data_IF_402312689128
#
_entry.id   IF_402312689128
#
_cell.length_a   1.000
_cell.length_b   1.000
_cell.length_c   1.000
_cell.angle_alpha   90.00
_cell.angle_beta   90.00
_cell.angle_gamma   90.00
#
_symmetry.space_group_name_H-M   'P 1'
#
loop_
_entity.id
_entity.type
_entity.pdbx_description
1 polymer ?
#
# COMPACT_ATOMS: atom_id res chain seq x y z
N UNK A 1 -12.39 -29.17 6.62
CA UNK A 1 -12.77 -27.76 6.53
C UNK A 1 -13.14 -27.94 4.88
N UNK A 2 -14.26 -27.32 4.65
CA UNK A 2 -15.21 -27.42 2.82
C UNK A 2 -14.44 -26.95 2.20
N UNK A 3 -13.84 -26.88 0.69
CA UNK A 3 -13.11 -26.15 -0.04
C UNK A 3 -14.44 -24.67 -0.60
N UNK A 4 -15.48 -24.52 -0.15
CA UNK A 4 -16.24 -23.12 -0.20
C UNK A 4 -15.51 -22.40 1.19
N UNK A 5 -15.23 -23.19 2.12
CA UNK A 5 -15.14 -22.62 3.68
C UNK A 5 -13.58 -22.22 3.81
N UNK A 6 -12.29 -22.83 2.81
CA UNK A 6 -11.48 -22.15 2.87
C UNK A 6 -11.80 -21.27 1.25
N UNK A 7 -11.89 -21.12 0.42
CA UNK A 7 -12.25 -19.89 -0.50
C UNK A 7 -12.73 -18.68 0.07
N UNK A 8 -13.93 -18.79 1.02
CA UNK A 8 -14.46 -17.52 1.85
C UNK A 8 -13.27 -17.52 2.91
N UNK A 9 -12.80 -17.94 3.28
CA UNK A 9 -11.40 -17.43 4.67
C UNK A 9 -10.37 -17.08 4.29
N UNK A 10 -9.95 -17.98 3.09
CA UNK A 10 -9.08 -17.09 2.58
C UNK A 10 -8.87 -15.65 1.67
N UNK A 11 -10.18 -15.98 1.18
CA UNK A 11 -10.32 -14.14 0.37
C UNK A 11 -10.24 -13.21 1.71
N UNK A 12 -11.38 -13.29 2.26
CA UNK A 12 -11.09 -12.39 3.68
C UNK A 12 -10.26 -12.04 4.63
N UNK A 13 -9.04 -13.57 4.78
CA UNK A 13 -8.07 -13.26 5.24
C UNK A 13 -6.66 -12.77 4.53
N UNK A 14 -6.69 -13.09 3.10
CA UNK A 14 -5.78 -11.70 2.35
C UNK A 14 -6.39 -10.43 2.66
N UNK A 15 -7.72 -9.94 2.42
CA UNK A 15 -7.95 -8.88 2.51
C UNK A 15 -7.61 -8.35 4.06
N UNK A 16 -7.59 -8.82 5.01
CA UNK A 16 -7.36 -8.60 6.51
C UNK A 16 -5.53 -8.62 6.60
N UNK A 17 -4.98 -9.51 5.60
CA UNK A 17 -3.44 -9.07 5.72
C UNK A 17 -3.18 -8.27 4.76
N UNK A 18 -3.85 -7.74 4.00
CA UNK A 18 -3.68 -6.69 3.11
C UNK A 18 -3.89 -5.18 3.99
N UNK A 19 -4.89 -4.87 4.41
CA UNK A 19 -5.15 -3.86 5.35
C UNK A 19 -4.20 -3.68 6.22
N UNK A 20 -3.53 -4.85 7.69
CA UNK A 20 -2.78 -5.20 8.34
C UNK A 20 -1.14 -4.79 8.09
N UNK A 21 -0.86 -5.01 6.68
CA UNK A 21 0.18 -4.80 6.03
C UNK A 21 0.18 -3.17 5.95
N UNK A 22 -0.42 -2.84 5.20
CA UNK A 22 -0.67 -1.40 4.72
C UNK A 22 -0.59 -0.72 6.16
N UNK A 23 -0.92 -1.14 7.43
CA UNK A 23 -1.35 -0.26 8.76
C UNK A 23 0.31 -0.27 9.44
N UNK A 24 0.62 -1.88 9.29
CA UNK A 24 2.16 -2.30 10.27
C UNK A 24 3.30 -1.16 9.37
N UNK A 25 2.57 -1.26 8.00
CA UNK A 25 4.18 -0.33 7.22
C UNK A 25 3.75 1.71 7.79
N UNK A 26 2.86 1.50 7.40
CA UNK A 26 2.34 3.33 8.16
C UNK A 26 2.74 3.58 9.63
N UNK A 27 3.03 2.50 10.41
CA UNK A 27 3.21 2.60 11.80
C UNK A 27 4.49 2.59 12.18
N UNK A 28 5.50 1.52 10.89
CA UNK A 28 6.31 2.01 11.11
C UNK A 28 7.57 2.96 10.18
N UNK A 29 6.88 3.66 9.48
CA UNK A 29 7.00 4.84 8.72
C UNK A 29 6.90 6.00 9.12
N UNK A 30 5.62 6.17 10.03
CA UNK A 30 5.00 7.49 10.50
C UNK A 30 5.90 8.13 11.48
N UNK A 31 7.12 7.32 12.12
CA UNK A 31 8.02 7.76 12.89
C UNK A 31 9.41 8.47 12.32
N UNK A 32 9.47 8.26 11.14
CA UNK A 32 10.62 8.37 10.40
C UNK A 32 9.78 9.73 9.42
N UNK A 33 9.02 9.84 9.06
CA UNK A 33 8.56 11.23 8.37
C UNK A 33 7.94 12.13 9.54
N UNK A 34 7.89 11.71 10.81
CA UNK A 34 7.67 12.90 11.57
C UNK A 34 8.61 13.50 12.16
N UNK A 35 10.42 12.73 11.71
CA UNK A 35 11.25 13.39 12.24
C UNK A 35 11.85 14.63 10.82
N UNK A 36 11.39 14.36 9.67
CA UNK A 36 11.33 14.50 8.27
C UNK A 36 10.93 15.91 8.01
N UNK A 37 9.54 15.98 8.71
CA UNK A 37 8.36 16.67 8.81
C UNK A 37 8.37 18.00 9.91
N UNK A 38 8.94 17.75 10.60
CA UNK A 38 9.31 18.76 11.68
C UNK A 38 10.32 20.02 11.05
N UNK A 39 11.48 19.37 10.24
CA UNK A 39 12.21 20.53 9.41
C UNK A 39 11.74 21.40 8.30
N UNK A 40 10.54 21.06 8.38
CA UNK A 40 9.50 22.51 7.63
C UNK A 40 8.78 23.26 7.95
N UNK A 41 8.72 24.37 7.88
CA UNK A 41 8.24 25.88 8.53
C UNK A 41 6.79 25.79 8.32
N UNK A 42 6.18 24.93 7.75
CA UNK A 42 4.72 25.14 7.65
C UNK A 42 4.08 23.79 8.33
N UNK A 43 3.75 23.81 9.62
CA UNK A 43 3.11 22.57 9.79
C UNK A 43 2.02 22.15 9.49
N UNK A 44 1.24 23.25 8.78
CA UNK A 44 -0.27 22.30 7.93
C UNK A 44 0.30 21.84 6.78
N UNK A 45 0.79 21.95 5.99
CA UNK A 45 1.45 20.48 4.80
C UNK A 45 1.98 19.52 5.50
N UNK A 46 2.64 19.88 6.26
CA UNK A 46 3.45 18.77 7.48
C UNK A 46 2.26 17.74 7.91
N UNK A 47 1.29 18.37 8.21
CA UNK A 47 0.17 17.84 8.95
C UNK A 47 -0.64 16.73 7.63
N UNK A 48 -0.77 17.68 6.29
CA UNK A 48 -1.44 16.61 5.53
C UNK A 48 -0.90 15.84 4.77
N UNK A 49 0.46 16.53 4.67
CA UNK A 49 1.12 14.60 3.94
C UNK A 49 1.45 13.76 4.94
N UNK A 50 1.57 13.78 6.00
CA UNK A 50 1.22 12.38 7.45
C UNK A 50 -0.17 11.73 7.08
N UNK A 51 -1.45 13.06 7.20
CA UNK A 51 -2.73 12.19 6.65
C UNK A 51 -3.20 11.60 5.39
N UNK A 52 -2.56 12.00 4.31
CA UNK A 52 -2.28 11.61 3.09
C UNK A 52 -1.58 10.11 2.70
N UNK A 53 -0.26 9.95 3.95
CA UNK A 53 0.32 8.76 3.73
C UNK A 53 -0.30 7.66 4.08
N UNK A 54 -1.55 6.78 4.93
CA UNK A 54 -2.04 5.69 5.27
C UNK A 54 -3.03 5.93 3.77
N UNK A 55 -4.22 6.40 3.42
CA UNK A 55 -4.16 6.06 2.22
C UNK A 55 -3.81 5.52 0.68
N UNK A 56 -2.56 6.75 0.90
CA UNK A 56 -1.29 5.92 -0.27
C UNK A 56 -1.18 4.80 0.01
N UNK A 57 -1.05 4.07 0.85
CA UNK A 57 -0.70 3.07 1.26
C UNK A 57 -1.84 1.83 0.92
N UNK A 58 -3.03 2.38 1.58
CA UNK A 58 -4.46 1.16 1.70
C UNK A 58 -4.80 1.36 0.19
N UNK A 59 -4.62 2.60 -0.07
CA UNK A 59 -5.78 1.81 -1.84
C UNK A 59 -4.96 1.47 -2.79
N UNK A 60 -3.60 1.41 -2.93
CA UNK A 60 -2.46 0.34 -3.69
C UNK A 60 -2.62 -1.08 -3.29
N UNK A 61 -2.84 -1.25 -1.94
CA UNK A 61 -2.91 -2.78 -1.60
C UNK A 61 -3.79 -3.34 -1.59
N UNK A 62 -5.06 -2.73 -1.51
CA UNK A 62 -6.61 -2.41 -2.28
C UNK A 62 -6.85 -2.81 -3.63
N UNK A 63 -5.82 -2.35 -4.71
CA UNK A 63 -6.14 -2.23 -5.69
C UNK A 63 -5.30 -3.62 -6.14
N UNK A 64 -4.23 -3.91 -5.42
CA UNK A 64 -3.17 -4.83 -5.80
C UNK A 64 -4.19 -6.18 -5.49
N UNK A 65 -4.95 -5.98 -4.69
CA UNK A 65 -5.62 -7.08 -4.01
C UNK A 65 -7.65 -7.67 -5.07
N UNK A 66 -7.97 -6.64 -5.67
CA UNK A 66 -8.95 -6.25 -6.64
C UNK A 66 -8.39 -6.69 -7.77
N UNK A 67 -7.19 -6.38 -8.28
CA UNK A 67 -6.46 -6.59 -9.59
C UNK A 67 -6.19 -8.04 -9.61
N UNK A 68 -6.40 -8.71 -8.94
CA UNK A 68 -6.62 -11.03 -9.18
C UNK A 68 -8.05 -10.89 -8.54
N UNK A 69 -8.89 -11.54 -9.84
CA UNK A 69 -10.02 -11.52 -10.04
C UNK A 69 -9.88 -12.68 -10.26
N UNK A 70 -10.83 -13.63 -9.27
CA UNK A 70 -10.78 -15.42 -9.17
C UNK A 70 -11.71 -15.34 -11.10
N UNK A 71 -11.31 -14.89 -12.01
CA UNK A 71 -11.85 -14.96 -13.55
C UNK A 71 -11.63 -15.84 -13.80
N UNK A 72 -13.10 -16.98 -13.52
CA UNK A 72 -12.83 -18.29 -14.54
C UNK A 72 -13.53 -17.88 -15.59
N UNK A 73 -12.99 -17.49 -16.60
CA UNK A 73 -12.96 -17.84 -18.00
C UNK A 73 -13.58 -19.48 -18.58
N UNK A 74 -14.52 -19.40 -18.18
CA UNK A 74 -15.44 -20.86 -18.90
C UNK A 74 -14.99 -22.22 -17.47
N UNK A 75 -15.03 -21.70 -16.59
CA UNK A 75 -14.79 -22.92 -15.55
C UNK A 75 -15.81 -22.66 -14.43
N UNK A 76 -17.13 -23.37 -14.37
CA UNK A 76 -18.09 -23.83 -13.58
C UNK A 76 -17.55 -23.34 -11.99
N UNK A 77 -18.34 -22.66 -10.57
CA UNK A 77 -17.59 -21.75 -9.65
C UNK A 77 -17.68 -23.87 -8.67
N UNK A 78 -18.34 -24.61 -9.11
CA UNK A 78 -17.57 -26.30 -8.70
C UNK A 78 -16.56 -26.68 -9.09
N UNK A 79 -16.59 -26.11 -10.40
CA UNK A 79 -14.87 -26.81 -11.23
C UNK A 79 -13.39 -25.64 -10.50
N UNK A 80 -14.02 -24.61 -10.35
CA UNK A 80 -12.76 -23.65 -9.09
C UNK A 80 -12.85 -24.51 -7.80
N UNK A 81 -13.71 -24.75 -7.30
CA UNK A 81 -13.88 -25.44 -5.74
C UNK A 81 -13.06 -27.08 -6.03
N UNK A 82 -13.49 -27.69 -7.03
CA UNK A 82 -12.69 -29.00 -6.83
C UNK A 82 -11.46 -28.91 -7.01
N UNK A 83 -10.20 -27.88 -7.42
CA UNK A 83 -8.82 -28.19 -7.00
C UNK A 83 -8.64 -27.35 -5.84
N UNK A 84 -7.87 -27.84 -4.96
CA UNK A 84 -6.91 -26.99 -3.97
C UNK A 84 -6.13 -26.33 -4.59
N UNK A 85 -5.52 -26.97 -5.12
CA UNK A 85 -4.03 -26.45 -5.88
C UNK A 85 -4.80 -25.25 -6.34
N UNK A 86 -5.94 -24.99 -7.10
CA UNK A 86 -5.58 -23.72 -7.93
C UNK A 86 -6.48 -22.46 -7.08
N UNK A 87 -6.81 -22.75 -5.58
CA UNK A 87 -7.33 -21.42 -4.88
C UNK A 87 -6.03 -21.19 -3.92
N UNK A 88 -4.69 -22.11 -3.86
CA UNK A 88 -4.00 -21.68 -3.31
C UNK A 88 -2.95 -21.17 -4.59
N UNK A 89 -2.87 -21.26 -5.30
CA UNK A 89 -2.01 -20.51 -6.24
C UNK A 89 -2.60 -19.15 -6.80
N UNK A 90 -4.06 -19.04 -6.60
CA UNK A 90 -4.76 -17.45 -6.93
C UNK A 90 -4.80 -16.57 -5.97
N UNK A 91 -4.21 -17.47 -4.30
CA UNK A 91 -4.12 -16.70 -2.92
C UNK A 91 -2.49 -16.44 -3.26
N UNK A 92 -1.38 -16.74 -3.79
CA UNK A 92 -0.48 -16.15 -4.08
C UNK A 92 -0.37 -14.91 -4.68
N UNK A 93 -1.03 -15.17 -5.90
CA UNK A 93 -0.82 -13.90 -6.93
C UNK A 93 -1.24 -13.14 -6.24
N UNK A 94 -2.49 -12.78 -5.28
CA UNK A 94 -3.28 -12.36 -4.92
C UNK A 94 -2.14 -11.52 -3.82
N UNK A 95 -1.46 -11.94 -3.10
CA UNK A 95 -0.59 -11.76 -2.39
C UNK A 95 0.79 -10.97 -3.25
N UNK A 96 1.55 -11.85 -4.06
CA UNK A 96 2.25 -10.50 -4.78
C UNK A 96 1.58 -9.74 -5.49
N UNK A 97 0.75 -9.55 -5.93
CA UNK A 97 0.14 -8.44 -6.20
C UNK A 97 -0.25 -7.14 -5.41
N UNK A 98 -0.47 -7.36 -4.17
CA UNK A 98 -0.58 -6.64 -3.11
C UNK A 98 0.92 -6.10 -2.85
N UNK A 99 1.98 -6.69 -2.63
CA UNK A 99 3.12 -6.59 -2.44
C UNK A 99 3.56 -5.88 -3.79
N UNK A 100 3.37 -6.51 -4.65
CA UNK A 100 3.90 -5.41 -6.04
C UNK A 100 3.37 -3.90 -5.71
N UNK A 101 2.34 -4.02 -6.00
CA UNK A 101 1.64 -2.12 -5.44
C UNK A 101 1.92 -1.77 -4.58
N UNK A 102 1.93 -2.39 -3.18
CA UNK A 102 3.02 -1.47 -2.01
C UNK A 102 4.59 -0.91 -2.26
N UNK A 103 4.84 -2.09 -3.07
CA UNK A 103 6.11 -1.29 -3.21
C UNK A 103 6.22 -0.13 -4.21
N UNK A 104 5.44 -0.22 -5.56
CA UNK A 104 5.34 0.90 -6.31
C UNK A 104 4.86 1.97 -5.55
N UNK A 105 3.61 2.11 -4.54
CA UNK A 105 3.27 2.86 -3.56
C UNK A 105 4.44 3.22 -2.63
N UNK A 106 5.41 2.64 -1.87
CA UNK A 106 6.22 3.03 -1.48
C UNK A 106 6.96 3.93 -1.96
N UNK A 107 7.73 3.69 -3.31
CA UNK A 107 8.60 4.17 -4.23
C UNK A 107 8.12 5.48 -4.93
N UNK A 108 6.78 5.01 -4.91
CA UNK A 108 5.99 6.81 -5.28
C UNK A 108 6.11 8.05 -3.92
N UNK A 109 5.82 7.43 -2.85
CA UNK A 109 5.83 8.08 -1.61
C UNK A 109 7.17 9.03 -1.18
N UNK A 110 8.38 7.84 -1.69
CA UNK A 110 9.28 8.03 -1.57
C UNK A 110 9.68 9.21 -2.11
N UNK A 111 9.75 9.42 -3.48
CA UNK A 111 9.69 10.26 -4.62
C UNK A 111 9.03 11.55 -4.53
N UNK A 112 7.93 11.75 -3.69
CA UNK A 112 7.21 12.77 -3.25
C UNK A 112 7.82 13.63 -2.13
N UNK A 113 8.20 12.40 -1.13
CA UNK A 113 8.91 13.69 -0.16
C UNK A 113 10.32 13.66 -0.57
N UNK A 114 10.74 13.19 -1.65
CA UNK A 114 12.02 13.86 -1.64
C UNK A 114 11.76 15.35 -2.47
N UNK A 115 10.93 15.31 -3.04
CA UNK A 115 10.75 16.40 -3.66
C UNK A 115 10.39 17.66 -2.66
N UNK A 116 9.74 17.13 -1.88
CA UNK A 116 9.40 17.94 -0.81
C UNK A 116 10.99 18.72 -0.63
N UNK A 117 11.46 17.76 -0.15
CA UNK A 117 13.12 18.25 0.63
C UNK A 117 13.97 18.96 -0.38
N UNK A 118 13.47 18.75 -1.71
CA UNK A 118 14.44 19.63 -2.36
C UNK A 118 14.11 21.15 -2.68
N UNK A 119 12.85 20.97 -2.24
CA UNK A 119 11.80 22.51 -2.50
C UNK A 119 12.05 23.00 -1.19
N UNK A 120 12.18 22.54 0.13
CA UNK A 120 12.42 23.27 1.11
C UNK A 120 14.34 23.48 1.14
N UNK A 121 15.12 22.83 0.78
CA UNK A 121 16.31 23.12 1.01
C UNK A 121 16.42 24.57 -0.69
N UNK A 122 15.78 24.38 -1.27
CA UNK A 122 16.05 25.53 -2.23
C UNK A 122 15.59 26.72 -1.94
N UNK A 123 14.55 26.79 -0.97
CA UNK A 123 14.12 27.83 -0.20
C UNK A 123 14.47 28.36 0.42
N UNK A 124 15.53 27.76 1.30
CA UNK A 124 16.51 27.88 2.40
C UNK A 124 17.75 28.84 1.66
N UNK A 125 18.29 28.19 0.40
CA UNK A 125 19.66 28.78 -0.16
C UNK A 125 18.73 30.39 -0.47
N UNK A 126 17.88 30.23 -1.25
CA UNK A 126 16.91 31.53 -1.80
C UNK A 126 16.82 32.69 -0.89
N UNK A 127 16.67 32.29 0.81
CA UNK A 127 16.93 33.34 1.78
C UNK A 127 18.29 33.41 2.07
N UNK A 128 19.06 33.15 2.38
CA UNK A 128 20.76 33.26 2.34
C UNK A 128 21.03 33.98 1.01
N UNK A 129 20.69 34.18 0.28
CA UNK A 129 21.44 34.85 -1.17
C UNK A 129 20.89 36.26 -1.01
N UNK A 130 19.89 36.59 0.03
CA UNK A 130 19.06 37.71 0.20
C UNK A 130 18.96 38.75 1.61
N UNK A 131 19.81 37.78 2.20
CA UNK A 131 20.85 38.85 3.52
C UNK A 131 22.23 39.26 3.19
#
# INVERSE_FOLDING_TARGET
MSNEQYLIVSYFGIAFLAVGLSFVIWLWLRRSFLAIIQTHPIKAFALTLRNLFFPWLLLPALLGFFSVSFRGCGKSYDGIIAERSYLIAINQEQLSAIFSHLAVALMGWGLVVLAVLIVIKRRQKGFDKKG
#
